data_IF_561973409141
#
_entry.id   IF_561973409141
#
_cell.length_a   1.000
_cell.length_b   1.000
_cell.length_c   1.000
_cell.angle_alpha   90.00
_cell.angle_beta   90.00
_cell.angle_gamma   90.00
#
_symmetry.space_group_name_H-M   'P 1'
#
loop_
_entity.id
_entity.type
_entity.pdbx_description
1 polymer ?
#
# COMPACT_ATOMS: atom_id res chain seq x y z
N UNK A 1 -9.14 12.95 19.73
CA UNK A 1 -8.35 11.87 18.69
C UNK A 1 -8.52 10.37 19.27
N UNK A 2 -9.03 9.31 18.60
CA UNK A 2 -8.82 8.33 19.14
C UNK A 2 -7.62 7.83 18.24
N UNK A 3 -6.49 6.98 19.28
CA UNK A 3 -5.40 6.46 18.85
C UNK A 3 -5.47 5.97 17.31
N UNK A 4 -6.55 5.70 16.74
CA UNK A 4 -6.68 4.31 15.75
C UNK A 4 -6.35 5.19 14.58
N UNK A 5 -6.59 6.67 14.14
CA UNK A 5 -6.95 7.29 13.50
C UNK A 5 -5.17 7.19 12.05
N UNK A 6 -5.60 7.12 11.00
CA UNK A 6 -4.24 7.23 10.36
C UNK A 6 -4.14 8.53 10.63
N UNK A 7 -2.50 9.28 10.60
CA UNK A 7 -2.01 10.43 11.14
C UNK A 7 -0.82 10.04 9.85
N UNK A 8 -0.41 11.81 9.86
CA UNK A 8 0.49 11.83 9.03
C UNK A 8 2.11 11.25 9.22
N UNK A 9 3.18 11.38 8.46
CA UNK A 9 4.69 10.89 9.19
C UNK A 9 5.22 12.23 9.93
N UNK A 10 5.89 11.45 10.80
CA UNK A 10 6.86 12.59 11.11
C UNK A 10 8.13 13.15 10.72
N UNK A 11 8.39 14.34 10.88
CA UNK A 11 9.19 14.82 9.70
C UNK A 11 10.75 14.11 9.49
N UNK A 12 10.80 14.08 8.45
CA UNK A 12 12.31 13.60 8.12
C UNK A 12 11.70 11.94 7.30
N UNK A 13 10.28 11.88 7.56
CA UNK A 13 9.90 10.02 7.39
C UNK A 13 9.15 10.32 6.06
N UNK A 14 8.57 9.37 5.40
CA UNK A 14 7.30 8.90 4.83
C UNK A 14 7.21 7.42 5.20
N UNK A 15 5.35 8.17 4.81
CA UNK A 15 4.51 6.66 5.22
C UNK A 15 3.87 6.51 3.51
N UNK A 16 4.43 4.71 4.20
CA UNK A 16 4.21 4.09 2.93
C UNK A 16 2.70 3.23 3.23
N UNK A 17 1.86 3.28 2.42
CA UNK A 17 0.59 2.47 2.67
C UNK A 17 0.88 2.03 1.77
N UNK A 18 0.15 0.28 2.05
CA UNK A 18 0.52 -1.01 1.17
C UNK A 18 -0.91 -1.65 1.01
N UNK A 19 -1.33 -2.30 -0.05
CA UNK A 19 -2.49 -2.68 -0.23
C UNK A 19 -2.38 -4.09 -1.40
N UNK A 20 -2.88 -5.04 -1.14
CA UNK A 20 -2.74 -6.57 -1.76
C UNK A 20 -4.09 -7.19 -2.54
N UNK A 21 -4.23 -7.28 -3.76
CA UNK A 21 -5.04 -7.60 -4.46
C UNK A 21 -5.25 -9.14 -5.29
N UNK A 22 -5.91 -9.79 -5.34
CA UNK A 22 -5.99 -11.24 -5.92
C UNK A 22 -6.93 -10.84 -6.87
N UNK A 23 -6.78 -11.75 -8.13
CA UNK A 23 -7.75 -12.04 -9.03
C UNK A 23 -8.25 -13.59 -8.82
N UNK A 24 -9.63 -13.25 -9.00
CA UNK A 24 -10.63 -14.66 -8.93
C UNK A 24 -10.40 -15.53 -10.01
N UNK A 25 -10.31 -14.85 -11.07
CA UNK A 25 -10.69 -15.58 -12.64
C UNK A 25 -9.51 -15.69 -13.30
N UNK A 26 -8.38 -14.79 -13.08
CA UNK A 26 -6.77 -15.56 -13.32
C UNK A 26 -6.21 -15.42 -11.40
N UNK A 27 -5.48 -16.55 -11.26
CA UNK A 27 -4.93 -16.28 -10.32
C UNK A 27 -3.53 -15.50 -10.10
N UNK A 28 -3.72 -14.24 -9.82
CA UNK A 28 -2.66 -13.67 -10.44
C UNK A 28 -2.66 -12.77 -8.56
N UNK A 29 -1.71 -12.51 -7.98
CA UNK A 29 -1.61 -11.63 -6.87
C UNK A 29 -0.81 -10.77 -7.21
N UNK A 30 -1.06 -9.15 -6.80
CA UNK A 30 -0.62 -8.27 -6.67
C UNK A 30 -0.73 -7.87 -6.04
N UNK A 31 0.72 -6.98 -5.40
CA UNK A 31 0.74 -5.97 -4.12
C UNK A 31 1.34 -3.99 -5.03
N UNK A 32 0.39 -3.38 -4.20
CA UNK A 32 1.08 -2.42 -4.75
C UNK A 32 1.31 -0.99 -3.49
N UNK A 33 1.73 0.06 -3.57
CA UNK A 33 1.67 0.58 -2.73
C UNK A 33 1.83 2.21 -2.89
N UNK A 34 1.23 3.20 -1.83
CA UNK A 34 1.71 4.81 -2.12
C UNK A 34 2.53 5.13 -1.12
N UNK A 35 3.71 6.18 -1.75
CA UNK A 35 4.77 6.74 -0.65
C UNK A 35 3.99 7.81 -0.36
N UNK A 36 4.18 8.52 0.66
CA UNK A 36 2.73 9.71 1.45
C UNK A 36 3.91 10.82 1.81
N UNK A 37 3.88 11.67 1.89
CA UNK A 37 4.86 13.02 2.27
C UNK A 37 4.23 13.27 3.77
N UNK A 38 4.81 14.25 4.32
CA UNK A 38 4.78 15.07 5.68
C UNK A 38 3.13 15.46 5.84
N UNK A 39 2.76 15.77 4.73
CA UNK A 39 1.19 16.12 4.79
C UNK A 39 0.32 15.39 3.99
N UNK A 40 0.75 14.10 3.64
CA UNK A 40 0.31 13.06 3.27
C UNK A 40 -0.29 13.33 1.71
N UNK A 41 0.77 14.50 1.14
CA UNK A 41 1.17 14.35 -0.20
C UNK A 41 1.87 12.82 -0.77
N UNK A 42 1.00 12.91 -2.19
CA UNK A 42 1.55 11.76 -2.87
C UNK A 42 3.07 12.11 -3.18
N UNK A 43 4.01 11.34 -2.97
CA UNK A 43 5.39 11.49 -3.65
C UNK A 43 5.67 10.57 -4.73
N UNK A 44 5.30 8.99 -5.05
CA UNK A 44 5.64 8.37 -5.60
C UNK A 44 4.53 6.67 -5.95
N UNK A 45 4.57 5.47 -6.25
CA UNK A 45 3.85 4.42 -5.70
C UNK A 45 4.72 3.57 -6.46
N UNK A 46 4.94 2.22 -5.93
CA UNK A 46 4.99 0.96 -6.90
C UNK A 46 3.66 -0.37 -7.06
N UNK A 47 3.72 -1.03 -7.72
CA UNK A 47 3.18 -2.18 -8.27
C UNK A 47 3.78 -2.86 -8.39
N UNK A 48 3.84 -4.64 -8.15
CA UNK A 48 4.70 -5.42 -8.07
C UNK A 48 3.88 -6.49 -8.39
N UNK A 49 4.34 -7.80 -9.19
CA UNK A 49 3.11 -8.69 -9.42
C UNK A 49 3.91 -9.95 -8.41
N UNK A 50 3.26 -10.73 -7.39
CA UNK A 50 3.54 -11.30 -6.63
C UNK A 50 3.98 -12.46 -7.19
N UNK A 51 2.89 -13.09 -8.53
CA UNK A 51 2.86 -14.13 -8.95
C UNK A 51 1.55 -14.72 -9.12
N UNK A 52 1.45 -16.65 -8.92
CA UNK A 52 0.14 -16.81 -8.97
C UNK A 52 -0.02 -17.08 -7.52
N UNK A 53 -1.43 -17.01 -7.45
CA UNK A 53 -2.11 -17.16 -5.70
C UNK A 53 -3.20 -17.84 -5.74
N UNK A 54 -2.91 -19.10 -5.44
CA UNK A 54 -4.27 -20.35 -5.00
C UNK A 54 -4.77 -19.44 -3.14
N UNK A 55 -5.85 -19.35 -3.96
CA UNK A 55 -7.00 -19.12 -2.54
C UNK A 55 -7.55 -20.59 -2.19
N UNK A 56 -7.02 -21.33 -1.31
CA UNK A 56 -7.06 -22.36 -0.92
C UNK A 56 -8.03 -21.89 0.03
#
# INVERSE_FOLDING_TARGET
>A
MTKDQWQFPNHGWVKVNVDGSVSTFKPRATIGGVVRGLNGSWMGGFEIVVGLANVF
#
